data_IF_701943373445
#
_entry.id   IF_701943373445
#
_cell.length_a   1.000
_cell.length_b   1.000
_cell.length_c   1.000
_cell.angle_alpha   90.00
_cell.angle_beta   90.00
_cell.angle_gamma   90.00
#
_symmetry.space_group_name_H-M   'P 1'
#
loop_
_entity.id
_entity.type
_entity.pdbx_description
1 polymer ?
#
# COMPACT_ATOMS: atom_id res chain seq x y z
N UNK A 1 19.25 -32.03 -15.79
CA UNK A 1 20.07 -30.84 -15.16
C UNK A 1 21.16 -30.24 -14.96
N UNK A 2 21.61 -29.25 -15.27
CA UNK A 2 23.13 -28.76 -15.09
C UNK A 2 23.11 -28.20 -13.59
N UNK A 3 23.90 -28.80 -12.56
CA UNK A 3 24.36 -28.11 -11.50
C UNK A 3 24.60 -26.84 -11.26
N UNK A 4 23.85 -25.92 -11.07
CA UNK A 4 24.00 -24.66 -11.13
C UNK A 4 25.10 -24.05 -9.57
N UNK A 5 26.09 -23.24 -10.29
CA UNK A 5 27.33 -23.02 -9.45
C UNK A 5 26.52 -21.96 -8.29
N UNK A 6 27.07 -21.81 -7.33
CA UNK A 6 26.48 -20.91 -6.00
C UNK A 6 26.19 -19.54 -6.28
N UNK A 7 26.91 -19.17 -7.16
CA UNK A 7 26.68 -17.45 -7.37
C UNK A 7 25.49 -17.51 -8.25
N UNK A 8 25.17 -18.15 -9.49
CA UNK A 8 23.84 -18.04 -10.49
C UNK A 8 22.86 -18.69 -9.35
N UNK A 9 22.48 -19.48 -8.61
CA UNK A 9 21.81 -20.15 -7.64
C UNK A 9 21.57 -18.40 -6.90
N UNK A 10 22.20 -17.53 -5.85
CA UNK A 10 21.89 -16.83 -5.32
C UNK A 10 21.23 -15.39 -5.93
N UNK A 11 21.81 -15.50 -7.02
CA UNK A 11 20.96 -14.18 -8.12
C UNK A 11 19.60 -14.69 -8.68
N UNK A 12 19.51 -15.75 -8.84
CA UNK A 12 18.26 -16.76 -9.50
C UNK A 12 16.80 -16.42 -8.46
N UNK A 13 17.46 -16.74 -6.62
CA UNK A 13 16.68 -17.19 -5.90
C UNK A 13 16.04 -15.86 -5.49
N UNK A 14 17.16 -14.85 -5.43
CA UNK A 14 17.22 -13.03 -5.10
C UNK A 14 15.60 -12.85 -5.81
N UNK A 15 15.92 -12.92 -7.14
CA UNK A 15 15.04 -12.53 -8.05
C UNK A 15 13.61 -12.63 -8.04
N UNK A 16 13.55 -14.78 -7.84
CA UNK A 16 12.43 -15.04 -7.23
C UNK A 16 11.99 -14.75 -6.49
N UNK A 17 12.16 -14.31 -4.75
CA UNK A 17 11.85 -13.90 -3.94
C UNK A 17 11.10 -12.66 -3.85
N UNK A 18 12.28 -11.41 -4.32
CA UNK A 18 11.32 -10.36 -4.91
C UNK A 18 10.33 -10.62 -5.62
N UNK A 19 10.44 -11.51 -6.63
CA UNK A 19 9.03 -10.91 -7.97
C UNK A 19 7.74 -11.81 -7.33
N UNK A 20 8.24 -12.45 -5.95
CA UNK A 20 6.70 -13.24 -5.13
C UNK A 20 6.81 -12.93 -3.94
N UNK A 21 6.36 -12.03 -3.37
CA UNK A 21 6.51 -11.14 -2.20
C UNK A 21 5.31 -12.23 -1.41
N UNK A 22 4.92 -12.23 -0.42
CA UNK A 22 3.95 -12.84 0.75
C UNK A 22 3.88 -14.28 0.52
N UNK A 23 4.73 -14.79 -0.47
CA UNK A 23 4.04 -15.90 -1.24
C UNK A 23 5.32 -17.20 -0.67
N UNK A 24 4.74 -18.22 -0.21
CA UNK A 24 5.68 -19.01 1.13
C UNK A 24 6.39 -19.96 -0.33
N UNK A 25 7.33 -19.81 -0.53
CA UNK A 25 7.78 -20.80 -2.12
C UNK A 25 9.21 -22.13 -1.32
N UNK A 26 8.46 -23.55 -1.06
CA UNK A 26 8.85 -24.79 -0.50
C UNK A 26 10.13 -24.96 -0.89
N UNK A 27 11.12 -25.48 -0.08
CA UNK A 27 12.45 -25.90 -0.40
C UNK A 27 12.89 -26.50 -1.16
N UNK A 28 12.29 -27.36 -1.21
CA UNK A 28 12.11 -28.25 -2.40
C UNK A 28 11.92 -27.69 -3.82
N UNK A 29 11.16 -26.74 -4.41
CA UNK A 29 10.97 -25.83 -5.55
C UNK A 29 12.79 -25.43 -5.96
N UNK A 30 13.03 -25.44 -4.90
CA UNK A 30 14.94 -24.81 -5.08
C UNK A 30 15.74 -25.84 -5.41
N UNK A 31 15.43 -26.57 -4.69
CA UNK A 31 16.33 -28.18 -4.54
C UNK A 31 16.67 -28.85 -5.77
N UNK A 32 15.34 -29.56 -6.40
CA UNK A 32 15.00 -29.53 -7.69
C UNK A 32 15.53 -28.90 -8.65
N UNK A 33 14.98 -27.51 -8.66
CA UNK A 33 15.44 -26.39 -9.72
C UNK A 33 16.95 -26.29 -9.98
N UNK A 34 17.28 -26.61 -9.12
CA UNK A 34 19.14 -25.90 -9.06
C UNK A 34 19.93 -27.52 -8.94
N UNK A 35 19.50 -28.56 -8.71
CA UNK A 35 20.10 -30.08 -8.40
C UNK A 35 20.68 -29.90 -7.60
N UNK A 36 20.35 -29.31 -6.31
CA UNK A 36 21.32 -29.24 -4.82
C UNK A 36 20.63 -29.87 -3.77
N UNK A 37 21.15 -30.03 -2.77
CA UNK A 37 20.70 -30.40 -1.17
C UNK A 37 19.78 -29.51 -1.18
N UNK A 38 18.84 -29.58 -0.05
CA UNK A 38 18.13 -28.66 0.68
C UNK A 38 18.86 -28.23 1.88
N UNK A 39 20.28 -28.75 2.97
CA UNK A 39 21.49 -27.85 3.17
C UNK A 39 21.87 -26.62 2.31
N UNK A 40 22.30 -26.80 0.97
CA UNK A 40 22.68 -26.23 0.53
C UNK A 40 22.29 -24.91 0.44
N UNK A 41 20.71 -25.33 -0.27
CA UNK A 41 19.84 -24.34 -0.41
C UNK A 41 19.59 -23.23 1.12
N UNK A 42 19.49 -23.71 1.73
CA UNK A 42 19.42 -23.36 3.36
C UNK A 42 20.68 -21.93 3.93
N UNK A 43 21.32 -22.99 3.66
CA UNK A 43 23.01 -21.40 3.40
C UNK A 43 22.51 -20.63 2.26
N UNK A 44 22.56 -20.97 1.48
CA UNK A 44 22.01 -20.22 0.12
C UNK A 44 21.32 -18.96 1.01
N UNK A 45 19.86 -19.63 0.97
CA UNK A 45 18.53 -18.56 1.61
C UNK A 45 19.26 -17.96 2.80
N UNK A 46 20.33 -18.54 3.95
CA UNK A 46 20.87 -17.76 5.30
C UNK A 46 21.51 -16.22 4.45
N UNK A 47 22.31 -16.40 3.33
CA UNK A 47 22.96 -15.32 2.99
C UNK A 47 22.11 -14.50 2.36
N UNK A 48 20.81 -14.96 1.44
CA UNK A 48 20.18 -13.79 1.32
C UNK A 48 18.88 -13.15 2.24
N UNK A 49 18.70 -13.95 3.16
CA UNK A 49 18.35 -13.47 5.03
C UNK A 49 19.27 -12.01 4.81
N UNK A 50 20.54 -12.28 5.53
CA UNK A 50 21.22 -11.76 6.19
C UNK A 50 21.30 -10.41 4.89
N UNK A 51 21.23 -10.38 3.82
CA UNK A 51 21.66 -9.66 2.84
C UNK A 51 20.18 -8.83 2.72
N UNK A 52 19.21 -9.33 2.96
CA UNK A 52 18.05 -8.23 3.06
C UNK A 52 17.56 -7.80 4.16
N UNK A 53 18.09 -8.30 5.09
CA UNK A 53 17.92 -7.43 6.42
C UNK A 53 18.64 -6.27 6.61
N UNK A 54 20.30 -6.47 6.33
CA UNK A 54 21.10 -5.84 6.52
C UNK A 54 21.02 -4.25 5.07
N UNK A 55 20.38 -4.79 4.08
CA UNK A 55 20.18 -3.76 3.21
C UNK A 55 18.78 -2.94 3.24
N UNK A 56 17.69 -3.37 4.49
CA UNK A 56 16.73 -2.93 4.30
C UNK A 56 15.19 -3.33 3.43
N UNK A 57 15.47 -4.22 2.46
CA UNK A 57 15.04 -4.57 1.68
C UNK A 57 13.71 -5.55 2.30
N UNK A 58 13.98 -5.98 3.31
CA UNK A 58 12.49 -6.62 3.85
C UNK A 58 13.27 -8.13 4.92
N UNK A 59 12.12 -8.68 5.18
CA UNK A 59 12.28 -9.61 6.02
C UNK A 59 12.30 -11.42 4.90
N UNK A 60 13.18 -12.19 5.40
CA UNK A 60 12.52 -13.32 4.73
C UNK A 60 12.57 -14.30 5.85
N UNK A 61 11.08 -14.61 5.74
CA UNK A 61 10.72 -15.94 7.41
C UNK A 61 11.11 -17.11 6.63
N UNK A 62 11.07 -18.18 7.10
CA UNK A 62 11.36 -19.53 7.38
C UNK A 62 10.08 -19.88 7.82
N UNK A 63 9.73 -20.95 7.59
CA UNK A 63 8.17 -21.65 7.85
C UNK A 63 9.20 -23.10 7.97
N UNK A 64 9.01 -23.59 9.11
CA UNK A 64 9.64 -25.28 9.25
C UNK A 64 8.72 -26.22 8.77
N UNK A 65 9.20 -27.71 8.96
CA UNK A 65 8.41 -28.50 8.38
C UNK A 65 8.44 -29.43 7.38
N UNK A 66 7.87 -30.20 6.27
CA UNK A 66 8.08 -30.81 5.39
C UNK A 66 7.71 -30.21 4.44
N UNK A 67 5.93 -29.17 4.69
CA UNK A 67 5.41 -28.60 3.66
C UNK A 67 6.33 -27.05 3.78
N UNK A 68 6.98 -26.86 4.68
CA UNK A 68 8.24 -25.65 5.00
C UNK A 68 8.53 -24.65 3.82
N UNK A 69 9.06 -23.89 4.34
CA UNK A 69 9.34 -23.00 3.04
C UNK A 69 10.15 -21.53 3.60
N UNK A 70 10.66 -20.94 2.38
CA UNK A 70 10.82 -19.59 2.72
C UNK A 70 9.48 -18.44 2.28
N UNK A 71 9.32 -17.66 2.82
CA UNK A 71 8.17 -16.14 2.33
C UNK A 71 9.14 -15.03 2.70
N UNK A 72 9.54 -13.90 1.64
CA UNK A 72 10.03 -13.21 1.95
C UNK A 72 8.78 -11.81 1.76
N UNK A 73 9.05 -10.84 3.00
CA UNK A 73 8.09 -9.57 3.48
C UNK A 73 8.82 -8.82 3.29
N UNK A 74 8.06 -8.04 2.08
CA UNK A 74 8.86 -6.23 2.22
C UNK A 74 8.99 -5.79 2.95
N UNK A 75 9.66 -5.35 3.67
CA UNK A 75 9.61 -3.81 4.82
C UNK A 75 10.49 -2.83 4.61
N UNK A 76 10.42 -1.96 4.88
CA UNK A 76 11.31 -0.12 4.89
C UNK A 76 11.63 -0.50 6.15
N UNK A 77 13.10 0.17 6.42
CA UNK A 77 13.41 0.55 7.72
C UNK A 77 13.15 2.11 8.38
N UNK A 78 12.78 2.37 9.22
CA UNK A 78 12.04 3.77 10.00
C UNK A 78 13.38 4.55 9.26
N UNK A 79 14.36 4.12 9.16
CA UNK A 79 15.63 5.49 9.30
C UNK A 79 15.10 6.19 7.79
N UNK A 80 15.12 4.78 6.80
CA UNK A 80 14.68 4.73 5.41
C UNK A 80 13.64 5.40 4.85
N UNK A 81 12.90 5.11 5.56
CA UNK A 81 11.29 5.80 5.50
C UNK A 81 11.18 7.14 6.00
N UNK A 82 11.88 7.75 7.06
CA UNK A 82 11.74 8.71 7.79
C UNK A 82 12.64 9.97 6.97
N UNK A 83 13.96 9.35 5.94
CA UNK A 83 14.67 10.21 5.37
C UNK A 83 13.89 10.09 4.01
N UNK A 84 13.50 9.46 3.24
CA UNK A 84 12.12 9.42 2.46
C UNK A 84 11.44 10.36 2.53
N UNK A 85 10.43 10.28 3.16
CA UNK A 85 9.14 11.05 3.65
C UNK A 85 9.49 12.55 3.99
N UNK A 86 10.72 12.83 4.43
CA UNK A 86 11.79 14.38 4.70
C UNK A 86 11.33 14.97 3.09
N UNK A 87 12.33 14.10 2.28
CA UNK A 87 12.23 14.36 1.20
C UNK A 87 11.08 14.53 0.17
N UNK A 88 10.02 14.11 0.47
CA UNK A 88 9.05 14.08 0.37
C UNK A 88 7.73 14.97 0.61
N UNK A 89 8.24 15.37 1.62
CA UNK A 89 7.29 15.95 2.70
C UNK A 89 8.09 17.73 2.03
N UNK A 90 9.28 17.67 1.83
CA UNK A 90 10.06 19.35 1.28
C UNK A 90 9.40 19.67 -0.05
N UNK A 91 8.97 18.62 -0.99
CA UNK A 91 8.42 18.75 -2.12
C UNK A 91 6.98 18.82 -1.88
N UNK A 92 6.34 18.72 -1.11
CA UNK A 92 4.82 18.54 -1.05
C UNK A 92 4.62 20.48 -0.29
N UNK A 93 5.40 20.70 0.09
CA UNK A 93 5.61 21.76 1.19
C UNK A 93 5.58 23.11 -0.06
N UNK A 94 6.02 22.80 -1.23
CA UNK A 94 6.07 24.30 -2.51
C UNK A 94 4.80 25.01 -2.33
N UNK A 95 4.62 26.14 -1.90
CA UNK A 95 3.43 26.96 -2.19
C UNK A 95 2.84 27.07 -3.45
N UNK A 96 3.60 26.53 -4.55
CA UNK A 96 2.95 26.38 -5.63
C UNK A 96 2.11 25.05 -5.94
N UNK A 97 1.95 24.33 -4.91
CA UNK A 97 1.34 23.27 -5.01
C UNK A 97 -0.43 23.39 -4.22
N UNK A 98 -0.18 24.19 -3.67
CA UNK A 98 -1.21 24.88 -3.13
C UNK A 98 -2.62 24.99 -4.23
N UNK A 99 -4.07 24.53 -3.95
CA UNK A 99 -4.96 24.61 -4.77
C UNK A 99 -6.33 25.10 -3.60
N UNK A 100 -7.34 26.10 -4.13
CA UNK A 100 -8.76 26.41 -3.32
C UNK A 100 -9.18 25.25 -2.89
N UNK A 101 -9.47 25.44 -1.16
CA UNK A 101 -10.19 25.11 -0.48
C UNK A 101 -8.91 23.78 -0.14
N UNK A 102 -7.98 24.04 0.32
CA UNK A 102 -7.26 23.32 1.22
C UNK A 102 -6.74 21.99 0.81
N UNK A 103 -6.25 22.00 -0.81
CA UNK A 103 -5.98 20.91 -1.60
C UNK A 103 -4.43 20.87 -1.53
N UNK A 104 -4.02 20.26 -2.22
CA UNK A 104 -2.60 19.99 -3.14
C UNK A 104 -2.66 19.47 -4.60
N UNK A 105 -1.76 20.15 -4.97
CA UNK A 105 -1.55 19.70 -6.83
C UNK A 105 -0.29 18.36 -6.22
N UNK A 106 -0.70 17.31 -6.50
CA UNK A 106 0.07 15.79 -6.29
C UNK A 106 0.06 14.68 -7.59
N UNK A 107 -0.42 15.79 -9.10
CA UNK A 107 -0.37 14.78 -9.80
C UNK A 107 1.14 14.03 -10.40
N UNK A 108 1.42 15.11 -10.33
CA UNK A 108 3.55 15.01 -10.78
C UNK A 108 3.86 13.63 -9.80
N UNK A 109 3.68 13.90 -8.04
CA UNK A 109 3.98 12.83 -7.34
C UNK A 109 3.20 11.08 -7.60
N UNK A 110 2.53 11.62 -7.61
CA UNK A 110 0.92 10.20 -8.04
C UNK A 110 1.63 9.66 -9.59
N UNK A 111 1.92 10.48 -10.42
CA UNK A 111 2.34 10.19 -11.66
C UNK A 111 3.69 9.72 -12.10
N UNK A 112 4.52 9.88 -10.59
CA UNK A 112 6.05 8.97 -10.13
C UNK A 112 6.44 7.75 -10.01
N UNK A 113 6.85 6.79 -10.63
CA UNK A 113 6.83 5.41 -10.33
C UNK A 113 7.33 5.52 -9.31
N UNK A 114 9.32 5.94 -9.63
CA UNK A 114 9.95 5.56 -8.12
C UNK A 114 9.30 5.93 -6.85
N UNK A 115 8.21 7.06 -6.84
CA UNK A 115 8.22 7.48 -5.68
C UNK A 115 6.65 6.54 -4.94
N UNK A 116 5.95 6.13 -6.44
CA UNK A 116 4.81 5.69 -5.81
C UNK A 116 5.39 3.82 -5.61
N UNK A 117 6.01 3.25 -6.24
CA UNK A 117 7.04 2.48 -5.67
C UNK A 117 7.55 2.33 -4.11
N UNK A 118 8.27 3.54 -3.75
CA UNK A 118 8.77 3.79 -2.01
C UNK A 118 7.16 3.91 -1.39
N UNK A 119 6.34 4.53 -1.40
CA UNK A 119 5.18 4.89 -1.00
C UNK A 119 4.18 3.47 -0.80
N UNK A 120 4.45 3.03 -2.34
CA UNK A 120 3.16 1.62 -1.49
C UNK A 120 4.40 0.34 -0.83
N UNK A 121 5.29 0.29 -0.87
CA UNK A 121 5.73 -0.30 0.26
C UNK A 121 5.88 0.03 1.60
N UNK A 122 5.52 1.18 1.59
CA UNK A 122 5.32 1.82 2.77
C UNK A 122 4.10 1.30 3.69
N UNK A 123 2.95 1.26 2.86
CA UNK A 123 1.74 0.69 3.35
C UNK A 123 1.88 -0.88 3.51
N UNK A 124 2.94 -1.35 2.05
CA UNK A 124 2.75 -3.07 2.22
C UNK A 124 3.51 -3.13 3.67
N UNK A 125 4.34 -2.61 4.31
CA UNK A 125 5.27 -2.27 5.43
C UNK A 125 4.16 -2.36 7.16
N UNK A 126 3.25 -1.31 6.80
CA UNK A 126 2.20 -1.09 7.66
C UNK A 126 1.52 -2.10 7.91
N UNK A 127 0.89 -2.61 6.83
CA UNK A 127 0.14 -3.79 6.78
C UNK A 127 0.23 -5.25 6.53
N UNK A 128 1.06 -5.61 6.30
CA UNK A 128 2.24 -6.84 6.58
C UNK A 128 1.77 -7.92 7.16
N UNK A 129 1.27 -8.05 8.36
CA UNK A 129 0.75 -8.87 9.42
C UNK A 129 -0.73 -8.94 9.52
N UNK A 130 -1.20 -8.33 8.43
CA UNK A 130 -3.03 -8.15 8.19
C UNK A 130 -3.63 -8.92 7.44
N UNK A 131 -2.95 -10.17 6.72
CA UNK A 131 -3.54 -10.84 5.97
C UNK A 131 -4.55 -9.91 4.75
N UNK A 132 -4.17 -8.95 4.12
CA UNK A 132 -5.22 -7.96 3.17
C UNK A 132 -5.17 -9.69 1.86
N UNK A 133 -6.36 -9.58 1.61
CA UNK A 133 -6.50 -10.48 0.16
C UNK A 133 -6.63 -9.73 -1.01
N UNK A 134 -7.57 -8.38 -0.93
CA UNK A 134 -7.49 -7.31 -2.34
C UNK A 134 -6.84 -5.64 -1.60
N UNK A 135 -6.35 -5.01 -2.26
CA UNK A 135 -6.25 -3.70 -2.31
C UNK A 135 -7.54 -2.84 -2.77
N UNK A 136 -8.20 -1.95 -2.26
CA UNK A 136 -9.27 -0.88 -3.08
C UNK A 136 -8.94 0.16 -3.22
N UNK A 137 -9.67 0.86 -3.66
CA UNK A 137 -9.12 2.34 -3.73
C UNK A 137 -10.39 2.95 -5.02
N UNK A 138 -10.98 4.36 -4.97
CA UNK A 138 -11.53 4.71 -5.35
C UNK A 138 -10.91 5.63 -6.68
N UNK A 139 -11.68 5.80 -7.74
CA UNK A 139 -10.93 6.47 -9.13
C UNK A 139 -10.87 7.69 -8.83
N UNK A 140 -9.79 8.98 -8.92
CA UNK A 140 -8.88 8.23 -10.16
C UNK A 140 -7.39 8.19 -9.84
N UNK A 141 -7.10 8.80 -8.54
CA UNK A 141 -5.73 9.69 -8.24
C UNK A 141 -5.04 8.42 -7.13
N UNK A 142 -6.07 7.74 -6.66
CA UNK A 142 -5.32 6.73 -5.52
C UNK A 142 -5.27 5.39 -6.61
N UNK A 143 -5.18 4.74 -7.72
CA UNK A 143 -5.31 4.03 -8.58
C UNK A 143 -3.27 3.87 -8.48
N UNK A 144 -2.61 4.55 -9.14
CA UNK A 144 -1.57 4.51 -9.16
C UNK A 144 -0.97 3.51 -7.76
N UNK A 145 -0.88 4.48 -6.32
CA UNK A 145 -0.75 4.08 -5.02
C UNK A 145 -1.46 2.34 -4.48
N UNK A 146 -2.60 2.10 -5.05
CA UNK A 146 -2.93 0.85 -4.74
C UNK A 146 -2.10 -0.13 -5.71
N UNK A 147 -2.20 0.21 -6.86
CA UNK A 147 -0.97 -1.12 -7.24
C UNK A 147 0.41 -1.00 -6.54
N UNK A 148 0.78 0.48 -6.92
CA UNK A 148 2.32 0.15 -6.27
C UNK A 148 2.23 -0.65 -4.35
N UNK A 149 0.86 -0.58 -3.56
CA UNK A 149 0.87 -1.31 -2.67
C UNK A 149 0.53 -2.67 -2.66
N UNK A 150 -0.18 -2.80 -4.11
CA UNK A 150 -1.45 -4.38 -3.50
C UNK A 150 0.70 -4.89 -4.20
N UNK A 151 1.44 -4.77 -5.33
CA UNK A 151 2.65 -5.34 -6.07
C UNK A 151 3.55 -5.66 -4.76
N UNK A 152 3.41 -4.95 -3.78
CA UNK A 152 4.29 -5.36 -2.37
C UNK A 152 3.46 -6.23 -1.43
N UNK A 153 2.35 -6.57 -1.49
CA UNK A 153 1.87 -7.89 -0.44
C UNK A 153 1.25 -8.52 -1.21
N UNK A 154 1.46 -8.62 -2.60
CA UNK A 154 1.17 -9.71 -3.85
C UNK A 154 -0.37 -10.28 -3.84
N UNK A 155 -1.57 -8.82 -4.01
CA UNK A 155 -2.62 -9.04 -3.82
C UNK A 155 -3.26 -8.65 -5.18
N UNK A 156 -4.62 -8.78 -5.64
CA UNK A 156 -5.14 -7.72 -6.76
C UNK A 156 -5.61 -6.05 -6.03
N UNK A 157 -6.20 -5.76 -6.95
CA UNK A 157 -6.69 -4.22 -6.77
C UNK A 157 -8.05 -4.78 -7.24
N UNK A 158 -8.65 -3.33 -6.61
CA UNK A 158 -10.04 -3.23 -6.84
C UNK A 158 -10.31 -1.78 -7.19
N UNK A 159 -11.55 -1.45 -8.31
CA UNK A 159 -11.17 0.14 -8.21
C UNK A 159 -13.02 0.17 -8.50
N UNK A 160 -13.01 1.00 -7.09
CA UNK A 160 -14.23 1.70 -7.02
C UNK A 160 -14.82 2.74 -8.03
N UNK A 161 -16.18 2.95 -8.57
CA UNK A 161 -15.93 4.15 -9.89
C UNK A 161 -16.94 4.64 -9.20
N UNK A 162 -16.87 6.21 -9.71
CA UNK A 162 -18.00 7.64 -9.59
C UNK A 162 -19.11 7.71 -10.09
N UNK A 163 -18.91 6.66 -11.55
CA UNK A 163 -20.39 6.44 -12.49
C UNK A 163 -20.24 5.26 -12.92
N UNK A 164 -21.36 4.78 -12.90
CA UNK A 164 -21.76 3.23 -12.96
C UNK A 164 -22.03 3.19 -14.65
N UNK A 165 -20.90 2.10 -14.95
CA UNK A 165 -21.30 1.80 -16.87
C UNK A 165 -21.87 0.04 -16.60
N UNK A 166 -22.82 0.70 -17.69
CA UNK A 166 -23.34 -0.69 -18.39
C UNK A 166 -22.91 -1.83 -18.66
N UNK A 167 -21.57 -1.60 -18.96
CA UNK A 167 -20.62 -3.15 -19.17
C UNK A 167 -20.01 -4.19 -18.23
N UNK A 168 -20.50 -3.11 -16.91
CA UNK A 168 -20.01 -4.15 -15.85
C UNK A 168 -21.45 -5.20 -14.81
N UNK A 169 -22.42 -5.19 -15.71
CA UNK A 169 -23.48 -6.00 -15.24
C UNK A 169 -24.31 -5.14 -13.87
N UNK A 170 -24.23 -6.60 -12.97
CA UNK A 170 -24.92 -6.21 -11.47
C UNK A 170 -23.58 -5.30 -11.17
N UNK A 171 -24.02 -4.05 -10.20
CA UNK A 171 -23.54 -3.37 -9.26
C UNK A 171 -24.55 -2.93 -7.85
N UNK A 172 -23.42 -2.82 -6.98
CA UNK A 172 -23.69 -1.96 -5.93
C UNK A 172 -23.23 -1.09 -5.63
N UNK A 173 -24.50 0.66 -5.37
CA UNK A 173 -24.17 1.25 -5.53
C UNK A 173 -24.56 2.07 -4.16
N UNK A 174 -23.77 3.16 -3.74
CA UNK A 174 -23.58 3.91 -2.51
C UNK A 174 -23.80 5.20 -2.54
N UNK A 175 -24.68 6.12 -1.70
CA UNK A 175 -24.19 7.62 -2.07
C UNK A 175 -22.96 7.68 -0.95
N UNK A 176 -22.18 9.12 -1.13
CA UNK A 176 -21.34 9.18 0.03
C UNK A 176 -21.39 11.07 0.26
N UNK A 177 -21.23 11.53 0.95
CA UNK A 177 -20.36 12.94 0.98
C UNK A 177 -19.27 13.41 0.81
N UNK A 178 -18.77 13.56 -0.62
CA UNK A 178 -17.22 14.10 -0.48
C UNK A 178 -16.85 15.49 -0.16
N UNK A 179 -15.53 15.45 0.85
CA UNK A 179 -14.95 16.05 0.94
C UNK A 179 -14.59 17.67 0.49
N UNK A 180 -14.18 17.06 -1.14
CA UNK A 180 -14.32 18.44 -2.16
C UNK A 180 -15.12 19.12 -2.55
N UNK A 181 -16.56 18.50 -3.18
CA UNK A 181 -17.13 18.71 -3.41
C UNK A 181 -18.54 19.45 -2.82
N UNK A 182 -18.15 18.83 -1.31
CA UNK A 182 -19.20 19.02 -0.66
C UNK A 182 -20.65 18.52 -0.85
N UNK A 183 -20.81 17.78 -1.92
CA UNK A 183 -21.77 17.31 -2.75
C UNK A 183 -22.21 15.47 -2.51
N UNK A 184 -23.52 15.43 -2.50
CA UNK A 184 -24.25 13.63 -2.41
C UNK A 184 -23.03 13.29 -3.82
N UNK A 185 -22.04 12.61 -3.89
CA UNK A 185 -21.44 11.56 -4.48
C UNK A 185 -22.08 10.11 -4.75
N UNK A 186 -22.37 9.62 -5.78
CA UNK A 186 -22.16 8.04 -5.69
C UNK A 186 -20.86 7.29 -5.93
N UNK A 187 -21.00 5.99 -5.52
CA UNK A 187 -19.89 5.31 -6.11
C UNK A 187 -20.26 3.67 -6.22
N UNK A 188 -19.67 3.07 -6.92
CA UNK A 188 -20.24 1.63 -7.21
C UNK A 188 -19.12 0.86 -7.76
N UNK A 189 -19.42 -0.76 -7.81
CA UNK A 189 -18.79 -1.93 -7.63
C UNK A 189 -19.69 -2.61 -8.29
N UNK A 190 -19.39 -3.39 -9.21
CA UNK A 190 -19.46 -4.70 -9.42
C UNK A 190 -19.78 -5.82 -8.89
N UNK A 191 -21.14 -6.70 -8.68
CA UNK A 191 -20.60 -7.70 -7.85
C UNK A 191 -20.06 -8.58 -7.58
N UNK A 192 -19.55 -9.23 -9.00
CA UNK A 192 -18.55 -9.91 -9.90
C UNK A 192 -16.90 -8.97 -9.48
N UNK A 193 -16.86 -7.79 -9.09
CA UNK A 193 -15.48 -7.55 -8.96
C UNK A 193 -14.82 -7.68 -6.94
N UNK A 194 -15.45 -8.19 -6.66
CA UNK A 194 -15.17 -8.38 -5.32
C UNK A 194 -15.66 -9.27 -4.49
N UNK A 195 -14.74 -10.64 -4.22
CA UNK A 195 -15.41 -11.75 -3.40
C UNK A 195 -15.99 -11.25 -2.26
N UNK A 196 -16.88 -12.50 -1.94
CA UNK A 196 -17.78 -12.06 -0.32
C UNK A 196 -16.83 -12.45 0.26
N UNK A 197 -16.76 -11.65 1.38
CA UNK A 197 -15.63 -12.18 2.68
C UNK A 197 -14.33 -11.98 2.96
N UNK A 198 -14.04 -11.00 1.73
CA UNK A 198 -12.72 -10.52 1.32
C UNK A 198 -12.29 -9.45 2.50
N UNK A 199 -10.81 -9.89 2.88
CA UNK A 199 -10.01 -8.66 3.62
C UNK A 199 -9.45 -7.98 2.98
N UNK A 200 -9.87 -6.58 2.76
CA UNK A 200 -9.89 -5.44 1.92
C UNK A 200 -8.98 -4.15 2.75
N UNK A 201 -7.70 -4.00 1.99
CA UNK A 201 -7.19 -2.45 2.24
C UNK A 201 -7.73 -1.48 1.74
N UNK A 202 -7.98 -0.33 2.23
CA UNK A 202 -8.43 0.81 1.47
C UNK A 202 -7.03 1.71 1.43
N UNK A 203 -6.41 1.96 0.11
CA UNK A 203 -5.97 3.03 -0.01
C UNK A 203 -6.75 4.63 -0.68
N UNK A 204 -5.71 5.60 -0.22
CA UNK A 204 -6.30 6.54 -0.81
C UNK A 204 -5.57 7.97 -1.03
N UNK A 205 -5.25 8.72 -1.91
CA UNK A 205 -4.64 9.69 -1.96
C UNK A 205 -4.26 11.05 -1.00
N UNK A 206 -5.83 11.52 -0.91
CA UNK A 206 -6.01 12.44 -0.09
C UNK A 206 -7.27 12.32 0.46
N UNK A 207 -7.10 12.80 2.08
CA UNK A 207 -8.06 12.74 3.21
C UNK A 207 -8.51 13.85 3.66
N UNK A 208 -9.87 14.54 3.80
CA UNK A 208 -10.31 15.62 4.27
C UNK A 208 -10.79 15.10 5.96
N UNK A 209 -12.44 15.20 5.49
CA UNK A 209 -13.24 14.63 6.42
C UNK A 209 -13.41 13.30 6.67
N UNK A 210 -12.98 12.38 5.35
CA UNK A 210 -12.71 11.15 5.33
C UNK A 210 -13.88 10.53 4.92
N UNK A 211 -15.28 11.46 4.35
CA UNK A 211 -16.40 10.69 3.68
C UNK A 211 -15.94 10.20 2.29
N UNK A 212 -15.35 10.10 1.21
CA UNK A 212 -14.81 8.82 0.28
C UNK A 212 -14.48 7.88 1.02
N UNK A 213 -13.57 7.54 2.20
CA UNK A 213 -13.34 6.57 2.85
C UNK A 213 -14.29 5.56 3.33
N UNK A 214 -15.22 6.33 4.38
CA UNK A 214 -16.54 6.15 4.62
C UNK A 214 -17.28 5.29 4.31
N UNK A 215 -17.22 5.89 2.79
CA UNK A 215 -17.93 5.19 1.26
C UNK A 215 -17.44 3.70 1.02
N UNK A 216 -16.41 4.06 0.58
CA UNK A 216 -15.90 2.76 0.62
C UNK A 216 -16.09 1.77 1.59
N UNK A 217 -16.08 2.09 2.98
CA UNK A 217 -16.14 1.60 3.77
C UNK A 217 -17.68 0.39 4.15
N UNK A 218 -18.65 1.57 3.53
CA UNK A 218 -20.15 1.57 3.87
C UNK A 218 -20.50 0.52 2.81
N UNK A 219 -19.54 0.84 1.46
CA UNK A 219 -19.94 -0.23 0.22
C UNK A 219 -19.62 -2.02 0.56
N UNK A 220 -18.30 -1.92 0.91
CA UNK A 220 -18.00 -3.32 1.58
C UNK A 220 -18.75 -4.14 2.50
N UNK A 221 -19.70 -3.39 3.36
CA UNK A 221 -20.82 -3.70 4.00
C UNK A 221 -21.32 -4.94 3.11
N UNK A 222 -21.98 -4.44 1.73
CA UNK A 222 -23.18 -5.05 0.53
C UNK A 222 -22.75 -6.30 0.47
N UNK A 223 -20.61 -6.68 0.53
CA UNK A 223 -19.88 -7.79 0.01
C UNK A 223 -19.81 -8.46 0.91
N UNK A 224 -20.27 -8.24 2.59
CA UNK A 224 -19.87 -8.83 3.62
C UNK A 224 -17.80 -8.61 3.59
N UNK A 225 -17.58 -7.79 3.15
CA UNK A 225 -16.18 -7.72 3.36
C UNK A 225 -15.43 -7.30 4.36
N UNK A 226 -14.39 -7.40 5.05
CA UNK A 226 -13.99 -7.34 6.31
C UNK A 226 -12.43 -5.63 5.69
N UNK A 227 -13.02 -4.55 6.10
CA UNK A 227 -11.76 -3.54 6.18
C UNK A 227 -10.40 -3.77 7.07
N UNK A 228 -9.25 -4.38 6.87
CA UNK A 228 -8.68 -4.74 7.56
C UNK A 228 -7.68 -3.54 7.99
N UNK A 229 -7.83 -2.35 7.14
CA UNK A 229 -7.19 -0.65 7.55
C UNK A 229 -7.56 0.13 5.97
N UNK A 230 -6.99 1.25 6.40
CA UNK A 230 -6.97 2.13 5.51
C UNK A 230 -5.66 3.00 5.28
N UNK A 231 -5.32 3.21 4.00
CA UNK A 231 -3.75 3.94 4.26
C UNK A 231 -3.96 5.41 3.11
N UNK A 232 -3.70 6.34 3.73
CA UNK A 232 -3.90 7.83 2.62
C UNK A 232 -2.79 8.49 3.25
N UNK A 233 -2.05 8.77 1.24
CA UNK A 233 -1.19 9.30 1.53
C UNK A 233 -0.79 10.60 2.08
N UNK A 234 -1.71 11.86 1.76
CA UNK A 234 -1.50 12.90 2.70
C UNK A 234 -2.93 12.94 3.52
N UNK A 235 -3.46 13.07 4.83
CA UNK A 235 -4.44 14.09 5.22
C UNK A 235 -4.25 15.40 5.37
N UNK A 236 -5.64 15.77 6.17
CA UNK A 236 -5.70 17.16 6.67
C UNK A 236 -6.52 17.35 7.92
N UNK A 237 -6.46 18.45 9.01
CA UNK A 237 -7.20 18.37 9.96
C UNK A 237 -7.63 20.32 10.12
N UNK A 238 -7.55 20.47 8.59
CA UNK A 238 -7.84 21.66 8.40
C UNK A 238 -9.47 21.94 7.54
N UNK A 239 -10.11 23.08 8.22
CA UNK A 239 -11.83 22.94 8.46
C UNK A 239 -12.50 21.79 8.08
N UNK A 240 -11.99 20.84 9.21
CA UNK A 240 -12.58 19.37 9.70
C UNK A 240 -13.42 19.65 10.83
N UNK A 241 -14.80 19.51 10.75
CA UNK A 241 -15.26 19.87 12.52
C UNK A 241 -15.58 18.52 13.13
N UNK A 242 -15.44 17.35 11.75
CA UNK A 242 -16.37 15.91 12.47
C UNK A 242 -15.30 15.12 11.97
N UNK A 243 -14.27 14.17 12.05
CA UNK A 243 -13.77 12.72 11.17
C UNK A 243 -14.82 12.02 11.16
N UNK A 244 -15.00 11.12 9.71
CA UNK A 244 -15.53 9.87 9.58
C UNK A 244 -15.42 8.75 9.59
N UNK A 245 -13.80 8.89 9.81
CA UNK A 245 -13.37 7.33 10.04
C UNK A 245 -12.12 7.93 11.15
N UNK A 246 -12.27 6.75 12.06
CA UNK A 246 -11.07 6.67 13.16
C UNK A 246 -9.62 6.04 13.11
N UNK A 247 -9.92 4.94 11.98
CA UNK A 247 -9.03 4.45 12.43
C UNK A 247 -8.22 3.93 11.19
N UNK A 248 -6.78 4.82 10.68
CA UNK A 248 -6.04 4.78 9.35
C UNK A 248 -4.88 4.94 9.81
N UNK A 249 -3.84 5.11 8.56
CA UNK A 249 -2.49 4.79 8.61
C UNK A 249 -2.21 6.19 7.73
N UNK A 250 -2.06 7.42 7.79
CA UNK A 250 -1.45 8.24 6.87
C UNK A 250 0.20 8.70 6.98
N UNK A 251 0.61 9.24 5.57
CA UNK A 251 2.32 9.22 5.49
C UNK A 251 2.58 10.33 6.00
N UNK A 252 1.75 11.68 5.69
CA UNK A 252 1.54 13.07 5.53
C UNK A 252 0.46 13.55 5.83
N UNK A 253 0.89 14.84 7.03
CA UNK A 253 -0.05 14.90 7.26
C UNK A 253 -0.04 17.06 7.57
N UNK A 254 -1.40 17.95 6.64
CA UNK A 254 -1.10 18.97 6.45
C UNK A 254 -1.89 19.24 7.68
N UNK A 255 -1.01 20.24 8.19
CA UNK A 255 -1.54 20.97 9.79
C UNK A 255 -2.26 22.74 9.18
N UNK A 256 -1.47 23.23 8.73
CA UNK A 256 -1.95 24.54 8.64
C UNK A 256 -1.63 24.92 6.96
N UNK A 257 -2.33 25.78 6.35
CA UNK A 257 -2.56 26.38 5.22
C UNK A 257 -3.15 27.94 5.17
N UNK A 258 -1.48 28.61 5.25
CA UNK A 258 -1.80 29.86 4.62
C UNK A 258 -2.02 30.42 3.21
N UNK A 259 -3.24 30.95 3.11
CA UNK A 259 -3.26 31.54 1.89
C UNK A 259 -2.46 32.48 1.63
N UNK A 260 -2.70 33.33 2.37
CA UNK A 260 -2.05 34.77 2.31
C UNK A 260 -0.59 34.64 2.30
N UNK A 261 0.46 34.26 3.19
CA UNK A 261 1.77 34.07 3.10
C UNK A 261 2.06 32.61 2.09
N UNK A 262 1.35 32.55 1.76
CA UNK A 262 2.03 31.20 1.00
C UNK A 262 3.01 30.19 1.67
N UNK A 263 2.28 29.53 2.97
CA UNK A 263 3.32 29.14 3.50
C UNK A 263 2.28 27.82 3.38
N UNK A 264 2.74 26.14 3.38
CA UNK A 264 2.26 24.89 3.56
C UNK A 264 2.66 24.21 4.94
N UNK A 265 2.07 24.06 5.87
CA UNK A 265 2.85 23.39 6.87
C UNK A 265 2.54 21.42 6.95
N UNK A 266 3.13 20.85 6.44
CA UNK A 266 3.48 19.38 6.66
C UNK A 266 4.25 18.79 6.93
N UNK A 267 3.80 17.71 8.47
CA UNK A 267 4.67 16.78 9.03
C UNK A 267 4.37 15.25 8.70
N UNK A 268 5.28 14.70 9.52
CA UNK A 268 4.88 13.56 9.26
C UNK A 268 3.69 12.67 9.53
N UNK A 269 2.92 11.91 8.88
CA UNK A 269 1.59 11.47 8.95
C UNK A 269 1.65 10.12 10.55
N UNK A 270 0.44 9.53 11.14
CA UNK A 270 0.69 8.38 11.90
C UNK A 270 1.27 7.22 11.64
N UNK A 271 1.50 6.80 10.05
CA UNK A 271 2.77 5.77 10.10
C UNK A 271 3.79 6.00 11.08
N UNK A 272 4.21 7.30 11.27
CA UNK A 272 5.75 7.33 11.96
C UNK A 272 5.46 7.29 13.67
N UNK A 273 3.97 7.84 14.20
CA UNK A 273 3.73 7.73 15.88
C UNK A 273 3.68 6.69 16.30
N UNK A 274 3.11 5.24 15.76
CA UNK A 274 2.97 4.23 16.43
C UNK A 274 4.28 3.27 16.42
N UNK A 275 6.01 4.17 15.62
CA UNK A 275 6.95 3.57 15.21
C UNK A 275 8.25 3.91 16.13
N UNK A 276 7.71 5.12 16.85
CA UNK A 276 8.78 5.90 17.63
C UNK A 276 9.17 4.98 19.13
N UNK A 277 8.91 3.69 19.55
CA UNK A 277 9.03 3.31 20.90
C UNK A 277 10.03 2.35 20.04
#
# INVERSE_FOLDING_TARGET
MKKLRRSARLVDMTQHLLAHPHTLTPLTLFAEQYGAAKSSISEDLSIIKEAFEVQGVGLLKTVAGAAGGVKYIPQVKTEEALHFMRELIGQLANPERLLPGGYLYMSDILGNPQTMAKIGKLFATAYADKNVDVVMTVETKGIPLAYATAMFLNVPVVIVRRDNKVTEGSVVSINYVSGSSKRIQTMSLARRGLAEQSRVLIVDDFMKAGGTLRGMIDLLQEFRATVVGCGVLVETTADVSERLVDEYVSLAKLQDVDFKGKQIEIELGSFFEKRGE
#
